data_IF_660171139537
#
_entry.id   IF_660171139537
#
_cell.length_a   1.000
_cell.length_b   1.000
_cell.length_c   1.000
_cell.angle_alpha   90.00
_cell.angle_beta   90.00
_cell.angle_gamma   90.00
#
_symmetry.space_group_name_H-M   'P 1'
#
loop_
_entity.id
_entity.type
_entity.pdbx_description
1 polymer ?
#
# COMPACT_ATOMS: atom_id res chain seq x y z
N UNK A 1 -50.21 -55.71 -52.01
CA UNK A 1 -50.46 -55.79 -50.33
C UNK A 1 -49.76 -55.15 -49.46
N UNK A 2 -50.09 -54.73 -48.37
CA UNK A 2 -51.20 -54.43 -47.58
C UNK A 2 -50.69 -53.42 -46.58
N UNK A 3 -51.07 -52.07 -46.14
CA UNK A 3 -51.03 -51.45 -45.39
C UNK A 3 -51.00 -51.54 -43.89
N UNK A 4 -49.94 -51.79 -43.07
CA UNK A 4 -50.37 -50.71 -41.70
C UNK A 4 -49.81 -49.60 -41.15
N UNK A 5 -50.65 -49.00 -41.37
CA UNK A 5 -50.05 -47.45 -40.73
C UNK A 5 -51.22 -46.93 -39.38
N UNK A 6 -50.67 -47.64 -38.18
CA UNK A 6 -51.71 -47.21 -37.35
C UNK A 6 -50.28 -46.39 -36.22
N UNK A 7 -50.29 -45.12 -35.98
CA UNK A 7 -50.10 -44.40 -34.96
C UNK A 7 -49.60 -44.71 -33.54
N UNK A 8 -48.62 -44.56 -33.35
CA UNK A 8 -47.62 -44.14 -32.03
C UNK A 8 -46.80 -42.71 -32.33
N UNK A 9 -47.73 -41.85 -32.04
CA UNK A 9 -47.57 -40.50 -31.07
C UNK A 9 -46.23 -39.78 -30.90
N UNK A 10 -45.51 -39.05 -32.33
CA UNK A 10 -45.95 -37.82 -31.44
C UNK A 10 -45.36 -37.29 -30.01
N UNK A 11 -44.50 -38.03 -29.48
CA UNK A 11 -44.08 -37.65 -28.39
C UNK A 11 -42.30 -37.66 -28.26
N UNK A 12 -41.73 -37.72 -29.36
CA UNK A 12 -40.19 -37.27 -29.32
C UNK A 12 -39.72 -35.77 -29.60
N UNK A 13 -40.63 -35.02 -29.67
CA UNK A 13 -40.45 -33.65 -29.76
C UNK A 13 -40.51 -32.61 -28.39
N UNK A 14 -40.44 -33.44 -27.48
CA UNK A 14 -40.67 -32.68 -25.84
C UNK A 14 -40.50 -33.16 -25.26
N UNK A 15 -38.65 -33.40 -25.05
CA UNK A 15 -38.34 -33.69 -23.96
C UNK A 15 -36.77 -31.99 -24.39
N UNK A 16 -37.30 -31.08 -24.13
CA UNK A 16 -36.62 -29.95 -23.77
C UNK A 16 -35.26 -30.31 -23.69
N UNK A 17 -33.83 -29.35 -24.22
CA UNK A 17 -33.12 -28.80 -23.66
C UNK A 17 -32.21 -28.88 -21.90
N UNK A 18 -31.27 -30.02 -22.59
CA UNK A 18 -30.30 -30.55 -21.72
C UNK A 18 -28.99 -29.82 -22.48
N UNK A 19 -28.72 -28.41 -22.83
CA UNK A 19 -27.57 -28.32 -22.84
C UNK A 19 -26.69 -28.60 -21.84
N UNK A 20 -25.68 -29.80 -21.49
CA UNK A 20 -24.90 -29.28 -20.84
C UNK A 20 -24.05 -28.75 -20.64
N UNK A 21 -24.33 -27.65 -19.88
CA UNK A 21 -23.33 -26.67 -19.32
C UNK A 21 -22.23 -27.14 -18.77
N UNK A 22 -21.39 -27.50 -19.16
CA UNK A 22 -19.93 -27.78 -18.54
C UNK A 22 -19.54 -26.37 -18.32
N UNK A 23 -19.45 -26.38 -16.85
CA UNK A 23 -18.90 -24.97 -15.60
C UNK A 23 -17.40 -26.25 -15.90
N UNK A 24 -16.03 -24.91 -16.54
CA UNK A 24 -15.00 -25.77 -16.30
C UNK A 24 -14.64 -25.43 -14.67
N UNK A 25 -14.63 -26.29 -14.20
CA UNK A 25 -14.48 -25.84 -12.74
C UNK A 25 -12.97 -25.11 -11.98
N UNK A 26 -12.21 -25.15 -13.18
CA UNK A 26 -10.96 -24.28 -13.32
C UNK A 26 -11.16 -22.79 -13.17
N UNK A 27 -11.76 -22.34 -13.15
CA UNK A 27 -11.85 -20.76 -13.06
C UNK A 27 -13.31 -20.06 -12.25
N UNK A 28 -13.13 -20.70 -11.30
CA UNK A 28 -14.04 -20.03 -9.93
C UNK A 28 -13.14 -18.80 -9.13
N UNK A 29 -12.86 -17.70 -10.21
CA UNK A 29 -13.08 -16.67 -9.59
C UNK A 29 -13.25 -15.62 -8.58
N UNK A 30 -13.46 -16.14 -7.36
CA UNK A 30 -13.80 -15.68 -5.74
C UNK A 30 -13.33 -14.46 -5.87
N UNK A 31 -13.70 -13.50 -5.58
CA UNK A 31 -13.36 -11.77 -5.15
C UNK A 31 -12.04 -12.18 -4.04
N UNK A 32 -11.44 -13.26 -3.44
CA UNK A 32 -10.29 -13.59 -2.30
C UNK A 32 -10.00 -14.78 -3.33
N UNK A 33 -8.48 -14.43 -3.30
CA UNK A 33 -7.49 -15.49 -3.98
C UNK A 33 -7.07 -16.07 -2.72
N UNK A 34 -7.09 -17.36 -3.35
CA UNK A 34 -6.51 -18.70 -1.92
C UNK A 34 -5.05 -18.21 -1.32
N UNK A 35 -5.16 -18.52 0.18
CA UNK A 35 -3.78 -18.40 1.35
C UNK A 35 -2.86 -18.34 0.34
N UNK A 36 -2.63 -19.48 -0.41
CA UNK A 36 -1.19 -19.65 -1.56
C UNK A 36 -1.25 -18.59 -2.59
N UNK A 37 -2.15 -18.34 -2.74
CA UNK A 37 -2.28 -16.94 -4.50
C UNK A 37 -1.87 -15.90 -3.83
N UNK A 38 -2.37 -15.60 -2.47
CA UNK A 38 -2.56 -14.30 -1.66
C UNK A 38 -1.12 -14.22 -1.32
N UNK A 39 -0.87 -15.31 -0.72
CA UNK A 39 0.95 -15.51 -0.32
C UNK A 39 1.52 -14.76 -1.44
N UNK A 40 1.91 -15.39 -2.27
CA UNK A 40 2.57 -15.27 -4.10
C UNK A 40 2.00 -13.69 -4.37
N UNK A 41 1.05 -13.16 -3.93
CA UNK A 41 0.57 -11.85 -4.59
C UNK A 41 1.81 -10.66 -3.92
N UNK A 42 1.42 -11.06 -2.68
CA UNK A 42 1.52 -9.62 -0.99
C UNK A 42 3.53 -10.45 -1.26
N UNK A 43 3.62 -11.69 -1.25
CA UNK A 43 5.27 -11.28 -1.93
C UNK A 43 6.08 -10.74 -3.07
N UNK A 44 5.05 -10.81 -4.10
CA UNK A 44 5.50 -9.82 -5.47
C UNK A 44 5.03 -8.73 -5.59
N UNK A 45 4.32 -7.88 -4.67
CA UNK A 45 4.11 -6.84 -4.14
C UNK A 45 5.25 -6.21 -3.50
N UNK A 46 5.95 -6.55 -2.34
CA UNK A 46 7.34 -5.93 -2.20
C UNK A 46 8.21 -5.55 -3.36
N UNK A 47 8.15 -4.48 -3.58
CA UNK A 47 9.32 -4.00 -4.67
C UNK A 47 10.62 -4.14 -3.36
N UNK A 48 11.75 -4.61 -3.78
CA UNK A 48 13.13 -4.71 -3.13
C UNK A 48 13.32 -3.41 -2.48
N UNK A 49 13.67 -3.73 -1.63
CA UNK A 49 14.25 -2.79 -0.31
C UNK A 49 15.31 -2.37 -1.24
N UNK A 50 15.78 -0.73 -0.52
CA UNK A 50 16.85 -0.37 -1.29
C UNK A 50 17.95 -0.54 -0.34
N UNK A 51 18.37 -1.55 -0.04
CA UNK A 51 19.45 -2.26 1.08
C UNK A 51 19.97 -3.55 0.11
N UNK A 52 20.78 -3.10 -1.15
CA UNK A 52 21.47 -4.42 -1.55
C UNK A 52 22.45 -4.45 -0.65
N UNK A 53 22.57 -5.47 -0.36
CA UNK A 53 23.77 -6.42 0.88
C UNK A 53 23.62 -7.49 0.53
N UNK A 54 23.94 -8.68 -0.13
CA UNK A 54 24.25 -9.81 0.06
C UNK A 54 23.50 -10.57 1.40
N UNK A 55 22.73 -11.69 1.54
CA UNK A 55 21.99 -12.18 2.45
C UNK A 55 21.30 -11.37 3.19
N UNK A 56 20.03 -11.30 2.62
CA UNK A 56 19.02 -10.46 3.03
C UNK A 56 18.12 -11.30 3.78
N UNK A 57 18.51 -11.78 5.07
CA UNK A 57 17.84 -12.33 6.05
C UNK A 57 16.35 -11.13 6.04
N UNK A 58 15.08 -11.20 6.06
CA UNK A 58 14.02 -10.72 5.98
C UNK A 58 13.77 -9.79 7.50
N UNK A 59 14.60 -8.50 7.54
CA UNK A 59 14.66 -7.65 8.77
C UNK A 59 13.25 -7.16 8.51
N UNK A 60 12.53 -7.22 10.10
CA UNK A 60 11.37 -6.89 10.11
C UNK A 60 11.80 -4.55 9.99
N UNK A 61 10.72 -3.51 9.41
CA UNK A 61 10.39 -3.02 9.16
C UNK A 61 11.17 -2.60 10.41
N UNK A 62 11.91 -0.92 10.40
CA UNK A 62 12.24 -0.30 11.25
C UNK A 62 12.49 1.14 10.79
N UNK A 63 11.89 1.99 11.49
CA UNK A 63 12.45 3.61 11.11
C UNK A 63 14.27 3.88 10.94
N UNK A 64 14.72 3.51 12.36
CA UNK A 64 15.55 3.93 12.66
C UNK A 64 16.85 3.76 10.70
N UNK A 65 16.73 2.57 10.96
CA UNK A 65 17.53 1.93 9.63
C UNK A 65 17.12 2.64 8.34
N UNK A 66 15.35 2.32 8.32
CA UNK A 66 15.25 2.84 6.36
C UNK A 66 14.91 3.77 6.49
N UNK A 67 14.75 4.91 7.57
CA UNK A 67 13.96 6.41 7.12
C UNK A 67 15.25 7.15 7.87
N UNK A 68 15.96 6.90 9.06
CA UNK A 68 16.98 8.15 9.87
C UNK A 68 18.59 7.83 9.14
N UNK A 69 18.61 6.56 9.02
CA UNK A 69 20.07 5.88 8.67
C UNK A 69 20.13 6.30 6.88
N UNK A 70 19.06 6.04 6.48
CA UNK A 70 19.16 5.59 5.19
C UNK A 70 17.72 6.49 4.59
N UNK A 71 17.25 7.03 3.35
CA UNK A 71 16.43 6.89 2.92
C UNK A 71 15.16 6.44 2.30
N UNK A 72 14.16 6.52 3.06
CA UNK A 72 13.31 5.55 2.57
C UNK A 72 12.04 6.07 1.51
N UNK A 73 11.15 5.50 0.75
CA UNK A 73 10.00 6.16 0.42
C UNK A 73 9.13 5.41 0.94
N UNK A 74 7.17 6.24 0.67
CA UNK A 74 6.15 6.37 1.35
C UNK A 74 5.74 5.31 1.71
N UNK A 75 5.84 4.40 0.75
CA UNK A 75 5.84 2.82 0.90
C UNK A 75 6.39 2.28 1.96
N UNK A 76 7.80 2.39 2.09
CA UNK A 76 8.63 1.59 3.19
C UNK A 76 8.06 2.50 4.76
N UNK A 77 8.01 3.73 4.72
CA UNK A 77 7.41 4.54 5.79
C UNK A 77 5.97 3.67 6.20
N UNK A 78 5.05 3.17 5.40
CA UNK A 78 3.72 2.62 5.76
C UNK A 78 3.99 1.21 6.39
N UNK A 79 4.99 0.68 6.51
CA UNK A 79 5.03 -0.46 6.47
C UNK A 79 5.41 -0.69 7.83
N UNK A 80 6.05 0.74 7.94
CA UNK A 80 6.76 0.60 9.27
C UNK A 80 5.49 1.38 10.34
N UNK A 81 4.56 2.23 10.06
CA UNK A 81 3.45 2.69 11.19
C UNK A 81 1.80 1.79 10.85
N UNK A 82 2.23 0.98 9.75
CA UNK A 82 0.86 0.52 9.01
C UNK A 82 -0.69 0.77 9.60
N UNK A 83 -0.14 2.39 9.40
CA UNK A 83 -1.30 3.31 9.72
C UNK A 83 -1.17 4.40 8.66
N UNK A 84 -2.21 4.47 7.81
CA UNK A 84 -2.10 5.62 7.08
C UNK A 84 -1.80 7.43 7.48
N UNK A 85 -2.76 7.62 8.19
CA UNK A 85 -2.67 9.24 8.88
C UNK A 85 -1.48 9.30 9.68
N UNK A 86 -0.62 7.77 10.54
CA UNK A 86 0.35 8.13 10.66
C UNK A 86 1.51 8.56 9.70
N UNK A 87 1.68 7.39 8.82
CA UNK A 87 2.40 7.71 7.85
C UNK A 87 2.48 9.13 6.83
N UNK A 88 1.88 9.50 6.86
CA UNK A 88 0.97 10.91 6.42
C UNK A 88 1.81 12.13 7.73
N UNK A 89 1.35 12.27 8.43
CA UNK A 89 1.84 13.00 9.37
C UNK A 89 3.43 12.93 9.64
N UNK A 90 3.91 11.49 9.30
CA UNK A 90 5.83 11.59 9.78
C UNK A 90 5.91 12.07 7.81
N UNK A 91 5.48 11.56 6.95
CA UNK A 91 6.17 12.02 5.36
C UNK A 91 5.38 13.52 5.37
N UNK A 92 5.26 13.97 6.14
CA UNK A 92 4.67 15.52 5.62
C UNK A 92 6.10 16.35 6.41
N UNK A 93 5.93 15.73 7.78
CA UNK A 93 7.75 16.21 8.36
C UNK A 93 8.85 15.17 7.52
N UNK A 94 8.94 14.36 7.34
CA UNK A 94 10.12 13.48 6.87
C UNK A 94 10.53 13.90 5.44
N UNK A 95 9.74 14.91 4.63
CA UNK A 95 9.97 15.22 3.40
C UNK A 95 10.49 16.75 3.08
N UNK A 96 10.09 17.40 4.36
CA UNK A 96 10.20 18.70 4.46
C UNK A 96 11.61 18.90 4.80
N UNK A 97 12.47 18.46 5.58
CA UNK A 97 13.82 18.41 6.11
C UNK A 97 13.74 19.08 7.23
N UNK A 98 14.63 19.29 8.11
CA UNK A 98 14.97 20.07 9.06
C UNK A 98 15.47 21.27 8.54
N UNK A 99 14.01 22.97 8.70
CA UNK A 99 14.60 23.85 8.58
C UNK A 99 15.16 24.91 9.73
N UNK A 100 15.70 24.16 10.85
CA UNK A 100 16.71 24.58 11.81
C UNK A 100 17.69 24.08 11.56
N UNK A 101 18.35 23.35 10.97
CA UNK A 101 19.52 22.85 10.30
C UNK A 101 20.33 24.12 9.81
N UNK A 102 20.22 25.45 9.50
CA UNK A 102 20.54 26.82 9.51
C UNK A 102 21.07 27.83 10.49
N UNK A 103 20.40 27.07 11.26
CA UNK A 103 19.79 28.32 12.68
C UNK A 103 19.40 29.46 12.18
N UNK A 104 18.23 29.30 11.76
CA UNK A 104 17.34 31.03 11.29
C UNK A 104 17.29 31.75 12.35
N UNK A 105 16.89 30.90 13.76
CA UNK A 105 16.67 32.31 15.18
C UNK A 105 17.88 33.08 15.25
N UNK A 106 17.82 34.03 15.60
CA UNK A 106 18.96 35.14 15.96
C UNK A 106 18.93 35.72 17.74
N UNK A 107 19.89 35.67 18.07
CA UNK A 107 19.75 36.35 19.53
C UNK A 107 19.41 35.20 20.54
N UNK A 108 19.98 34.25 20.16
CA UNK A 108 19.86 33.00 21.45
C UNK A 108 18.61 32.07 21.30
N UNK A 109 17.50 32.78 20.39
CA UNK A 109 16.35 32.44 20.36
C UNK A 109 16.31 30.79 19.91
N UNK A 110 15.18 29.90 20.19
CA UNK A 110 14.94 28.64 20.29
C UNK A 110 14.25 28.38 19.02
N UNK A 111 15.22 27.23 17.89
CA UNK A 111 13.90 27.18 17.06
C UNK A 111 13.29 26.10 17.12
N UNK A 112 11.99 26.01 16.75
CA UNK A 112 11.42 24.39 16.32
C UNK A 112 11.19 23.79 14.88
N UNK A 113 10.88 23.09 14.52
CA UNK A 113 11.08 22.60 12.72
C UNK A 113 9.47 22.39 12.77
N UNK A 114 8.71 22.58 11.77
CA UNK A 114 7.21 22.23 11.52
C UNK A 114 7.06 22.10 10.38
N UNK A 115 6.08 21.67 9.92
CA UNK A 115 5.92 21.24 8.20
C UNK A 115 5.45 22.35 7.76
N UNK A 116 6.02 22.86 6.44
CA UNK A 116 6.63 23.75 5.43
C UNK A 116 7.52 24.49 5.63
N UNK A 117 8.21 24.87 7.22
CA UNK A 117 8.64 25.69 7.79
C UNK A 117 9.73 25.74 9.55
N UNK A 118 9.70 26.80 9.46
CA UNK A 118 10.12 26.57 11.31
C UNK A 118 9.74 28.18 12.07
N UNK A 119 9.54 27.70 13.29
CA UNK A 119 9.39 28.68 14.25
C UNK A 119 10.33 29.54 15.49
N UNK A 120 10.03 30.20 15.25
CA UNK A 120 11.80 31.26 16.65
C UNK A 120 10.86 31.76 17.50
N UNK A 121 11.45 30.39 18.54
CA UNK A 121 10.94 31.03 20.38
C UNK A 121 11.66 32.04 20.83
N UNK A 122 11.11 33.56 20.85
CA UNK A 122 11.89 34.80 20.85
C UNK A 122 12.28 34.87 22.22
N UNK A 123 13.48 35.28 23.10
CA UNK A 123 13.19 35.69 24.25
C UNK A 123 12.86 36.83 24.90
N UNK A 124 13.01 37.18 26.05
CA UNK A 124 11.93 38.85 26.37
C UNK A 124 12.92 39.75 25.15
N UNK A 125 12.42 40.75 24.93
CA UNK A 125 12.86 42.12 24.19
C UNK A 125 13.46 41.80 23.03
N UNK A 126 12.94 40.51 22.23
CA UNK A 126 13.20 40.27 20.90
C UNK A 126 11.66 40.24 20.08
N UNK A 127 12.16 40.17 18.96
CA UNK A 127 10.74 40.56 18.00
C UNK A 127 11.02 39.97 16.45
N UNK A 128 10.27 39.34 15.87
CA UNK A 128 10.38 39.60 14.81
C UNK A 128 10.32 37.65 14.05
N UNK A 129 9.87 37.38 12.75
CA UNK A 129 10.23 36.33 12.29
C UNK A 129 11.32 35.11 13.08
N UNK A 130 12.23 35.64 13.06
CA UNK A 130 13.86 35.68 13.45
C UNK A 130 14.46 36.10 14.61
N UNK A 131 13.47 36.69 15.15
CA UNK A 131 14.04 37.13 16.87
C UNK A 131 15.01 38.08 16.51
N UNK A 132 15.04 39.05 15.39
CA UNK A 132 16.16 40.33 15.22
C UNK A 132 16.26 41.18 16.27
#
# INVERSE_FOLDING_TARGET
>A
MGSLATTATLLSLLLLGAVTCRLDTKNTKTVFLDKQEASEVITLSRQKRANVGNEESLLPANMERECLEEVCNYEEAREIFQDSYRTDIFWSVYIDGDQCAEKPCKNGAMCSDSVGGYDCVCKSGFFGVHCE
#
